data_IF_281634341223
#
_entry.id   IF_281634341223
#
_cell.length_a   1.000
_cell.length_b   1.000
_cell.length_c   1.000
_cell.angle_alpha   90.00
_cell.angle_beta   90.00
_cell.angle_gamma   90.00
#
_symmetry.space_group_name_H-M   'P 1'
#
loop_
_entity.id
_entity.type
_entity.pdbx_description
1 polymer ?
#
# COMPACT_ATOMS: atom_id res chain seq x y z
N UNK A 1 -4.19 25.15 -7.09
CA UNK A 1 -4.69 23.57 -7.52
C UNK A 1 -5.51 23.28 -7.93
N UNK A 2 -5.75 22.69 -8.94
CA UNK A 2 -6.82 22.63 -9.40
C UNK A 2 -7.82 21.66 -8.36
N UNK A 3 -9.34 22.03 -8.51
CA UNK A 3 -9.80 21.41 -7.75
C UNK A 3 -10.22 20.01 -8.23
N UNK A 4 -10.17 18.48 -7.54
CA UNK A 4 -11.22 17.60 -7.81
C UNK A 4 -12.13 17.69 -8.84
N UNK A 5 -12.66 17.31 -9.93
CA UNK A 5 -13.67 17.15 -10.82
C UNK A 5 -13.64 16.09 -11.51
N UNK A 6 -14.93 15.64 -12.20
CA UNK A 6 -15.25 14.29 -12.92
C UNK A 6 -16.39 14.13 -13.54
N UNK A 7 -16.02 13.02 -14.30
CA UNK A 7 -17.57 12.57 -14.17
C UNK A 7 -18.41 11.92 -13.45
N UNK A 8 -19.93 12.63 -13.05
CA UNK A 8 -21.17 11.68 -12.22
C UNK A 8 -22.05 10.95 -13.50
N UNK A 9 -22.14 10.00 -13.52
CA UNK A 9 -23.28 9.70 -14.34
C UNK A 9 -24.40 8.58 -13.75
N UNK A 10 -25.49 8.69 -14.03
CA UNK A 10 -26.44 7.68 -13.97
C UNK A 10 -27.50 7.25 -15.02
N UNK A 11 -27.78 5.67 -14.71
CA UNK A 11 -28.71 5.26 -15.79
C UNK A 11 -29.70 3.94 -15.84
N UNK A 12 -31.08 4.30 -15.88
CA UNK A 12 -31.83 2.66 -15.58
C UNK A 12 -30.77 1.38 -16.36
N UNK A 13 -30.54 0.77 -15.85
CA UNK A 13 -30.32 -0.24 -16.08
C UNK A 13 -30.09 -1.57 -14.91
N UNK A 14 -31.07 -2.98 -15.58
CA UNK A 14 -31.23 -3.78 -14.75
C UNK A 14 -29.94 -4.88 -14.46
N UNK A 15 -29.50 -5.84 -13.68
CA UNK A 15 -28.67 -6.66 -13.27
C UNK A 15 -28.30 -7.39 -14.61
N UNK A 16 -29.22 -8.12 -15.10
CA UNK A 16 -29.11 -8.81 -16.74
C UNK A 16 -28.23 -7.96 -17.52
N UNK A 17 -28.71 -7.17 -18.10
CA UNK A 17 -28.38 -5.80 -19.01
C UNK A 17 -26.76 -5.32 -18.69
N UNK A 18 -26.55 -5.46 -17.27
CA UNK A 18 -25.39 -4.91 -17.04
C UNK A 18 -24.18 -5.95 -16.72
N UNK A 19 -24.50 -7.14 -16.10
CA UNK A 19 -23.61 -8.26 -16.70
C UNK A 19 -23.17 -8.45 -18.62
N UNK A 20 -24.20 -8.58 -19.30
CA UNK A 20 -24.20 -8.86 -20.63
C UNK A 20 -22.98 -7.68 -21.39
N UNK A 21 -23.21 -6.31 -21.04
CA UNK A 21 -22.64 -5.44 -21.00
C UNK A 21 -21.14 -5.55 -20.62
N UNK A 22 -21.03 -5.63 -19.61
CA UNK A 22 -19.61 -6.03 -19.13
C UNK A 22 -19.02 -7.03 -19.83
N UNK A 23 -19.61 -7.94 -20.57
CA UNK A 23 -18.73 -8.75 -21.49
C UNK A 23 -18.26 -8.45 -23.21
N UNK A 24 -19.52 -7.50 -23.54
CA UNK A 24 -19.69 -6.86 -24.62
C UNK A 24 -18.24 -6.45 -25.37
N UNK A 25 -17.69 -6.40 -26.57
CA UNK A 25 -16.62 -5.76 -26.97
C UNK A 25 -16.94 -4.35 -27.69
N UNK A 26 -16.27 -3.45 -26.49
CA UNK A 26 -16.17 -1.75 -27.72
C UNK A 26 -14.44 -1.41 -27.95
N UNK A 27 -15.17 -0.43 -28.82
CA UNK A 27 -13.43 0.13 -29.24
C UNK A 27 -13.25 1.10 -28.80
N UNK A 28 -11.89 0.83 -28.02
CA UNK A 28 -10.97 2.16 -27.55
C UNK A 28 -9.34 1.98 -27.94
N UNK A 29 -9.60 3.18 -28.71
CA UNK A 29 -8.21 3.66 -29.61
C UNK A 29 -8.14 2.38 -30.57
N UNK A 30 -9.07 1.97 -31.40
CA UNK A 30 -9.16 1.71 -32.38
C UNK A 30 -8.95 -0.35 -32.15
N UNK A 31 -8.30 -0.40 -30.44
CA UNK A 31 -8.69 -1.97 -29.97
C UNK A 31 -9.61 -2.13 -29.50
N UNK A 32 -10.23 -3.54 -29.69
CA UNK A 32 -11.63 -4.23 -29.32
C UNK A 32 -10.77 -4.73 -27.54
N UNK A 33 -11.72 -4.38 -26.87
CA UNK A 33 -12.04 -4.73 -25.36
C UNK A 33 -13.13 -4.60 -24.76
N UNK A 34 -13.20 -5.84 -23.78
CA UNK A 34 -14.32 -5.85 -23.32
C UNK A 34 -15.05 -4.76 -22.11
N UNK A 35 -16.05 -3.58 -22.03
CA UNK A 35 -16.49 -2.99 -21.55
C UNK A 35 -15.94 -3.15 -19.95
N UNK A 36 -15.99 -3.77 -19.44
CA UNK A 36 -15.61 -4.27 -18.03
C UNK A 36 -14.31 -4.32 -17.80
N UNK A 37 -13.65 -4.53 -19.16
CA UNK A 37 -11.78 -3.94 -18.91
C UNK A 37 -11.28 -2.76 -18.88
N UNK A 38 -12.22 -1.74 -20.22
CA UNK A 38 -11.94 -1.02 -20.08
C UNK A 38 -12.61 -0.03 -18.98
N UNK A 39 -13.05 -0.09 -18.10
CA UNK A 39 -13.65 -0.01 -16.41
C UNK A 39 -12.08 0.09 -16.04
N UNK A 40 -11.62 -1.01 -15.99
CA UNK A 40 -10.74 -1.22 -15.21
C UNK A 40 -9.50 -1.05 -15.25
N UNK A 41 -9.48 -0.54 -16.99
CA UNK A 41 -7.67 -0.30 -17.36
C UNK A 41 -7.85 1.38 -16.65
N UNK A 42 -9.55 1.91 -16.81
CA UNK A 42 -9.41 3.43 -15.95
C UNK A 42 -9.19 3.45 -14.60
N UNK A 43 -9.71 2.46 -14.36
CA UNK A 43 -9.24 2.14 -12.48
C UNK A 43 -7.42 2.06 -12.33
N UNK A 44 -7.07 1.69 -12.99
CA UNK A 44 -5.52 1.11 -12.59
C UNK A 44 -4.84 1.78 -13.61
N UNK A 45 -5.44 2.97 -14.25
CA UNK A 45 -3.91 3.67 -14.86
C UNK A 45 -4.15 5.43 -14.42
N UNK A 46 -5.71 5.66 -13.78
CA UNK A 46 -5.38 6.83 -12.85
C UNK A 46 -4.39 6.91 -11.96
N UNK A 47 -3.86 7.86 -10.85
CA UNK A 47 -3.63 8.56 -10.01
C UNK A 47 -3.87 7.97 -8.68
N UNK A 48 -3.03 7.83 -7.94
CA UNK A 48 -3.70 7.10 -6.14
C UNK A 48 -4.81 7.69 -5.84
N UNK A 49 -5.01 8.90 -6.12
CA UNK A 49 -5.69 9.50 -5.76
C UNK A 49 -7.24 9.94 -6.53
N UNK A 50 -7.30 9.29 -7.99
CA UNK A 50 -8.50 9.13 -8.27
C UNK A 50 -9.58 7.88 -7.91
N UNK A 51 -10.52 8.39 -8.21
CA UNK A 51 -11.90 7.53 -7.75
C UNK A 51 -12.70 6.97 -9.00
N UNK A 52 -12.81 5.76 -8.30
CA UNK A 52 -13.67 4.91 -9.75
C UNK A 52 -14.54 4.40 -9.16
N UNK A 53 -15.87 4.45 -9.38
CA UNK A 53 -17.12 4.19 -8.66
C UNK A 53 -18.41 3.26 -9.68
N UNK A 54 -18.18 2.23 -9.85
CA UNK A 54 -19.06 1.34 -10.88
C UNK A 54 -20.35 0.90 -9.80
N UNK A 55 -21.52 1.40 -9.52
CA UNK A 55 -22.16 1.26 -8.41
C UNK A 55 -23.38 0.91 -8.75
N UNK A 56 -24.22 -0.35 -8.52
CA UNK A 56 -25.59 -1.22 -8.80
C UNK A 56 -26.27 -1.00 -8.08
N UNK A 57 -27.86 -0.27 -7.73
CA UNK A 57 -28.56 -0.47 -6.92
C UNK A 57 -29.89 -1.48 -7.76
N UNK A 58 -29.75 -2.78 -7.20
CA UNK A 58 -30.86 -3.74 -7.45
C UNK A 58 -32.29 -2.91 -8.09
N UNK A 59 -32.64 -2.50 -6.31
CA UNK A 59 -34.13 -2.27 -6.18
C UNK A 59 -34.51 -0.89 -6.72
N UNK A 60 -33.63 -0.26 -6.92
CA UNK A 60 -33.96 0.77 -8.58
C UNK A 60 -33.52 0.47 -9.77
N UNK A 61 -32.77 -0.59 -10.07
CA UNK A 61 -32.17 -0.85 -11.56
C UNK A 61 -31.95 0.00 -11.79
N UNK A 62 -31.08 0.88 -11.23
CA UNK A 62 -29.94 1.96 -12.00
C UNK A 62 -28.47 1.53 -11.77
N UNK A 63 -27.60 2.22 -12.54
CA UNK A 63 -26.22 2.09 -12.82
C UNK A 63 -25.93 3.55 -12.49
N UNK A 64 -24.96 3.75 -11.23
CA UNK A 64 -24.69 5.14 -10.79
C UNK A 64 -22.73 4.98 -11.23
N UNK A 65 -22.09 5.64 -11.72
CA UNK A 65 -20.94 5.60 -12.78
C UNK A 65 -19.99 6.87 -12.39
N UNK A 66 -18.95 7.00 -11.37
CA UNK A 66 -18.46 8.10 -10.96
C UNK A 66 -17.08 7.87 -11.44
N UNK A 67 -16.08 8.89 -12.23
CA UNK A 67 -15.09 9.15 -12.32
C UNK A 67 -14.09 10.56 -11.71
N UNK A 68 -13.92 10.46 -10.60
CA UNK A 68 -12.79 11.68 -10.29
C UNK A 68 -11.66 11.70 -10.31
N UNK A 69 -10.85 12.90 -11.04
CA UNK A 69 -9.45 13.11 -11.50
C UNK A 69 -9.51 13.64 -9.61
N UNK A 70 -8.60 13.40 -9.32
CA UNK A 70 -7.46 14.45 -8.76
C UNK A 70 -7.40 15.57 -8.82
N UNK A 71 -6.54 15.57 -10.11
CA UNK A 71 -6.43 16.86 -10.78
C UNK A 71 -7.30 16.81 -12.04
N UNK A 72 -7.98 17.67 -12.10
CA UNK A 72 -9.17 17.53 -13.33
C UNK A 72 -8.12 18.52 -14.39
N UNK A 73 -8.30 17.74 -15.68
CA UNK A 73 -8.06 18.29 -17.01
C UNK A 73 -9.02 17.84 -18.05
N UNK A 74 -9.60 19.05 -19.09
CA UNK A 74 -10.64 18.08 -19.82
C UNK A 74 -10.22 16.88 -20.75
N UNK A 75 -9.32 16.89 -21.03
CA UNK A 75 -8.63 15.56 -21.83
C UNK A 75 -8.31 14.62 -21.37
N UNK A 76 -7.98 14.82 -20.06
CA UNK A 76 -7.97 13.62 -19.23
C UNK A 76 -8.96 12.55 -18.98
N UNK A 77 -10.37 13.20 -19.17
CA UNK A 77 -11.63 11.97 -19.41
C UNK A 77 -12.06 11.71 -20.52
N UNK A 78 -10.95 12.02 -22.01
CA UNK A 78 -10.96 11.43 -22.66
C UNK A 78 -11.20 9.67 -23.15
N UNK A 79 -10.64 9.06 -22.27
CA UNK A 79 -10.94 7.45 -22.17
C UNK A 79 -12.32 7.17 -21.59
N UNK A 80 -13.04 7.84 -20.99
CA UNK A 80 -14.52 7.74 -20.85
C UNK A 80 -15.76 7.59 -21.77
N UNK A 81 -15.60 8.42 -22.63
CA UNK A 81 -16.25 8.72 -23.39
C UNK A 81 -16.41 7.59 -24.35
N UNK A 82 -16.04 6.94 -25.15
CA UNK A 82 -16.10 5.66 -25.68
C UNK A 82 -16.97 4.37 -24.72
N UNK A 83 -16.46 4.45 -23.71
CA UNK A 83 -17.40 3.76 -22.47
C UNK A 83 -18.45 4.46 -22.29
N UNK A 84 -19.13 5.60 -22.34
CA UNK A 84 -20.35 5.92 -22.10
C UNK A 84 -21.13 6.02 -23.16
N UNK A 85 -20.28 6.23 -24.78
CA UNK A 85 -21.05 5.74 -25.67
C UNK A 85 -21.49 4.26 -25.63
N UNK A 86 -20.80 2.94 -25.63
CA UNK A 86 -21.04 1.82 -25.50
C UNK A 86 -22.29 1.26 -24.33
N UNK A 87 -22.23 2.38 -23.29
CA UNK A 87 -23.52 2.25 -22.17
C UNK A 87 -24.15 2.82 -22.76
N UNK A 88 -24.34 4.09 -23.45
CA UNK A 88 -25.53 4.45 -23.99
C UNK A 88 -25.88 3.61 -25.12
N UNK A 89 -25.76 2.96 -25.94
CA UNK A 89 -26.14 2.06 -26.97
C UNK A 89 -27.32 0.87 -26.40
N UNK A 90 -26.69 0.72 -24.95
CA UNK A 90 -27.38 -0.37 -24.46
C UNK A 90 -28.14 -0.14 -23.39
N UNK A 91 -28.92 1.07 -23.24
CA UNK A 91 -29.74 1.49 -22.70
C UNK A 91 -31.14 1.66 -23.43
N UNK A 92 -32.38 1.94 -22.83
CA UNK A 92 -33.68 2.65 -23.84
C UNK A 92 -33.12 3.69 -24.11
N UNK A 93 -33.83 4.07 -25.68
CA UNK A 93 -33.41 5.81 -26.11
C UNK A 93 -34.52 6.73 -25.26
N UNK A 94 -35.53 5.93 -24.31
CA UNK A 94 -36.14 7.27 -23.93
C UNK A 94 -36.47 6.94 -22.26
N UNK A 95 -35.16 6.03 -21.95
CA UNK A 95 -34.53 6.14 -20.49
C UNK A 95 -34.19 7.49 -19.95
N UNK A 96 -34.51 7.73 -18.60
CA UNK A 96 -33.97 9.22 -18.14
C UNK A 96 -32.66 8.77 -17.84
N UNK A 97 -31.54 8.96 -18.41
CA UNK A 97 -29.84 8.33 -18.29
C UNK A 97 -29.38 10.01 -18.82
N UNK A 98 -28.59 10.56 -17.55
CA UNK A 98 -27.88 11.73 -17.30
C UNK A 98 -26.67 11.54 -16.14
N UNK A 99 -25.63 13.01 -16.59
CA UNK A 99 -25.12 13.24 -15.66
C UNK A 99 -24.67 14.52 -15.80
N UNK A 100 -23.59 14.62 -15.20
CA UNK A 100 -22.35 16.10 -15.52
C UNK A 100 -21.08 15.55 -15.74
N UNK A 101 -19.89 16.53 -15.97
CA UNK A 101 -18.74 16.72 -15.34
C UNK A 101 -18.78 17.73 -14.16
N UNK A 102 -18.50 17.50 -12.91
CA UNK A 102 -18.58 18.12 -11.70
C UNK A 102 -17.65 18.19 -10.96
N UNK A 103 -17.48 19.26 -9.83
CA UNK A 103 -16.66 19.52 -8.93
C UNK A 103 -16.91 18.90 -7.65
N UNK A 104 -16.20 18.19 -6.95
CA UNK A 104 -16.75 17.29 -5.67
C UNK A 104 -17.61 18.43 -4.55
N UNK A 105 -17.12 19.85 -4.53
CA UNK A 105 -18.63 21.03 -4.42
C UNK A 105 -19.11 20.72 -5.88
N UNK A 106 -20.69 20.68 -5.48
CA UNK A 106 -21.65 20.51 -6.66
C UNK A 106 -21.88 21.42 -7.73
N UNK A 107 -20.94 22.41 -8.56
CA UNK A 107 -20.49 22.66 -9.75
C UNK A 107 -20.31 22.60 -11.05
N UNK A 108 -21.51 22.24 -11.76
CA UNK A 108 -21.40 21.57 -12.93
C UNK A 108 -20.61 21.82 -13.90
N UNK A 109 -19.28 21.39 -14.48
CA UNK A 109 -18.37 22.16 -15.59
C UNK A 109 -19.29 21.60 -17.21
N UNK A 110 -19.81 20.41 -17.15
CA UNK A 110 -20.62 20.23 -18.17
C UNK A 110 -21.48 19.14 -18.07
N UNK A 111 -22.72 19.47 -19.02
CA UNK A 111 -23.90 18.50 -18.73
C UNK A 111 -23.27 16.98 -19.77
N UNK A 112 -23.86 15.90 -19.05
CA UNK A 112 -23.92 14.66 -20.39
C UNK A 112 -25.52 14.05 -20.12
N UNK A 113 -25.86 13.68 -20.84
CA UNK A 113 -26.87 12.73 -21.47
C UNK A 113 -27.16 12.00 -22.27
N UNK A 114 -27.72 10.86 -22.11
CA UNK A 114 -28.10 10.11 -23.12
C UNK A 114 -29.13 10.58 -24.52
N UNK A 115 -29.20 10.40 -25.68
CA UNK A 115 -29.88 11.09 -26.78
C UNK A 115 -30.46 9.89 -27.51
N UNK A 116 -30.63 9.76 -28.24
CA UNK A 116 -31.31 8.08 -29.33
C UNK A 116 -29.75 7.59 -29.11
N UNK A 117 -29.85 7.02 -28.09
CA UNK A 117 -28.57 5.85 -27.83
C UNK A 117 -27.12 6.27 -28.22
N UNK A 118 -26.44 7.38 -28.21
CA UNK A 118 -25.74 8.53 -27.96
C UNK A 118 -25.74 9.16 -26.83
N UNK A 119 -24.08 9.39 -26.62
CA UNK A 119 -23.87 10.00 -25.46
C UNK A 119 -23.60 11.86 -26.36
N UNK A 120 -24.39 12.83 -25.53
CA UNK A 120 -24.30 14.37 -25.83
C UNK A 120 -23.84 15.08 -24.52
N UNK A 121 -23.24 16.20 -24.88
CA UNK A 121 -22.32 16.64 -24.44
C UNK A 121 -22.70 18.29 -24.34
N UNK A 122 -22.97 19.04 -23.36
CA UNK A 122 -23.18 20.56 -23.01
C UNK A 122 -22.77 21.46 -22.27
N UNK A 123 -23.00 22.83 -22.05
CA UNK A 123 -23.19 23.70 -21.31
C UNK A 123 -23.34 23.25 -20.13
N UNK A 124 -22.35 23.49 -18.87
CA UNK A 124 -23.08 23.38 -17.57
C UNK A 124 -24.23 23.46 -16.67
N UNK A 125 -24.80 24.73 -16.84
CA UNK A 125 -25.90 25.25 -16.95
C UNK A 125 -27.30 24.78 -17.15
N UNK A 126 -27.23 23.17 -18.62
CA UNK A 126 -28.05 22.83 -19.07
C UNK A 126 -28.11 21.68 -17.90
N UNK A 127 -27.77 21.52 -16.81
CA UNK A 127 -27.76 19.91 -15.44
C UNK A 127 -28.51 20.85 -15.13
N UNK A 128 -29.86 19.97 -14.60
CA UNK A 128 -30.83 20.08 -13.57
C UNK A 128 -30.36 19.90 -12.07
N UNK A 129 -30.67 20.96 -11.29
CA UNK A 129 -29.84 21.47 -10.14
C UNK A 129 -29.96 20.09 -9.37
N UNK A 130 -31.41 19.33 -9.38
CA UNK A 130 -32.16 18.44 -8.15
C UNK A 130 -31.45 17.36 -8.72
N UNK A 131 -31.17 16.69 -9.70
CA UNK A 131 -30.39 15.83 -11.19
C UNK A 131 -28.45 16.07 -10.03
N UNK A 132 -28.10 17.37 -10.39
CA UNK A 132 -26.40 17.39 -9.55
C UNK A 132 -26.65 17.01 -8.48
N UNK A 133 -27.50 17.68 -7.41
CA UNK A 133 -27.74 17.39 -5.89
C UNK A 133 -27.45 15.72 -5.86
N UNK A 134 -28.63 15.31 -6.34
CA UNK A 134 -28.11 13.93 -6.03
C UNK A 134 -27.11 12.92 -6.52
N UNK A 135 -26.95 13.32 -7.48
CA UNK A 135 -25.20 12.69 -8.05
C UNK A 135 -24.37 13.08 -6.73
N UNK A 136 -23.98 14.64 -6.53
CA UNK A 136 -23.08 14.61 -5.41
C UNK A 136 -23.36 14.08 -4.08
N UNK A 137 -24.31 13.58 -3.77
CA UNK A 137 -25.06 13.07 -2.75
C UNK A 137 -24.77 11.83 -2.93
N UNK A 138 -24.85 10.90 -3.52
CA UNK A 138 -25.22 9.28 -3.99
C UNK A 138 -23.38 9.35 -3.69
N UNK A 139 -22.54 10.51 -4.57
CA UNK A 139 -21.06 10.28 -4.73
C UNK A 139 -20.47 10.21 -3.05
N UNK A 140 -20.67 11.16 -2.08
CA UNK A 140 -20.59 11.13 -0.90
C UNK A 140 -20.91 10.13 0.00
N UNK A 141 -22.07 9.41 -0.30
CA UNK A 141 -22.51 7.78 0.32
C UNK A 141 -21.07 7.06 0.71
N UNK A 142 -20.16 7.10 -0.84
CA UNK A 142 -19.13 6.22 -0.84
C UNK A 142 -18.16 6.52 0.26
N UNK A 143 -17.80 7.87 0.56
CA UNK A 143 -17.08 8.45 1.11
C UNK A 143 -16.78 7.92 3.00
N UNK A 144 -15.95 7.80 3.75
CA UNK A 144 -15.91 7.64 4.87
C UNK A 144 -14.57 8.19 5.69
N UNK A 145 -15.53 9.25 6.33
CA UNK A 145 -15.05 10.01 7.28
C UNK A 145 -14.09 11.07 6.67
N UNK A 146 -15.07 11.60 5.15
CA UNK A 146 -14.69 12.56 4.02
C UNK A 146 -13.38 11.71 3.17
N UNK A 147 -13.23 10.89 3.15
CA UNK A 147 -12.03 10.05 2.74
C UNK A 147 -12.65 9.36 1.48
N UNK A 148 -12.11 9.06 0.37
CA UNK A 148 -12.31 7.75 -0.51
C UNK A 148 -11.67 6.83 -0.58
N UNK A 149 -12.10 5.32 -0.83
CA UNK A 149 -11.44 4.28 -0.22
C UNK A 149 -10.41 4.51 -1.70
N UNK A 150 -8.88 4.03 -1.86
CA UNK A 150 -8.53 3.67 -2.59
C UNK A 150 -8.30 2.62 -3.53
N UNK A 151 -8.53 2.26 -4.93
CA UNK A 151 -8.90 1.39 -5.73
C UNK A 151 -9.03 -0.04 -5.46
N UNK A 152 -7.69 -0.43 -4.34
CA UNK A 152 -7.85 -1.88 -3.64
C UNK A 152 -8.71 -1.84 -2.39
N UNK A 153 -9.18 -0.83 -1.75
CA UNK A 153 -10.16 -0.42 -0.60
C UNK A 153 -11.46 -0.62 -1.41
N UNK A 154 -11.67 -0.27 -2.47
CA UNK A 154 -12.90 0.23 -3.13
C UNK A 154 -13.64 -1.10 -3.75
N UNK A 155 -12.83 -1.92 -4.35
CA UNK A 155 -12.93 -3.34 -4.56
C UNK A 155 -13.20 -4.26 -3.51
N UNK A 156 -12.87 -3.89 -2.18
CA UNK A 156 -12.95 -5.00 -0.96
C UNK A 156 -14.32 -4.74 -0.06
N UNK A 157 -14.42 -3.46 -0.51
CA UNK A 157 -16.25 -2.32 0.28
C UNK A 157 -17.36 -3.46 -0.59
N UNK A 158 -18.41 -4.15 -0.33
CA UNK A 158 -19.25 -4.78 -0.20
C UNK A 158 -19.96 -3.36 -1.38
N UNK A 159 -20.65 -2.77 -0.89
CA UNK A 159 -20.93 -1.57 -1.34
C UNK A 159 -20.88 -0.56 -2.81
N UNK A 160 -19.48 -0.37 -2.66
CA UNK A 160 -19.02 0.37 -3.47
C UNK A 160 -19.20 0.08 -4.73
N UNK A 161 -18.74 -1.16 -5.25
CA UNK A 161 -18.86 -1.83 -6.27
C UNK A 161 -19.62 -2.61 -6.91
N UNK A 162 -20.13 -2.54 -8.06
CA UNK A 162 -20.96 -3.69 -8.25
C UNK A 162 -20.54 -5.16 -8.65
N UNK A 163 -21.10 -6.29 -8.94
CA UNK A 163 -20.73 -7.93 -8.74
C UNK A 163 -19.88 -8.08 -10.10
N UNK A 164 -20.20 -7.32 -11.20
CA UNK A 164 -19.61 -7.15 -12.40
C UNK A 164 -18.71 -6.80 -12.51
N UNK A 165 -18.10 -5.85 -12.03
CA UNK A 165 -17.26 -5.22 -12.46
C UNK A 165 -15.98 -5.58 -11.30
N UNK A 166 -16.59 -6.28 -10.26
CA UNK A 166 -15.28 -7.10 -9.42
C UNK A 166 -14.47 -8.20 -9.85
N UNK A 167 -15.71 -8.90 -10.47
CA UNK A 167 -15.12 -9.52 -11.69
C UNK A 167 -14.40 -9.68 -12.89
N UNK A 168 -14.58 -8.38 -13.58
CA UNK A 168 -14.22 -7.88 -15.04
C UNK A 168 -12.64 -7.24 -13.87
N UNK A 169 -12.43 -6.75 -12.76
CA UNK A 169 -11.07 -6.04 -12.42
C UNK A 169 -9.84 -7.42 -11.87
N UNK A 170 -11.05 -8.27 -11.70
CA UNK A 170 -10.07 -9.79 -11.24
C UNK A 170 -9.46 -10.28 -12.48
N UNK A 171 -10.09 -10.46 -13.67
CA UNK A 171 -9.90 -10.29 -14.46
C UNK A 171 -8.54 -9.80 -15.36
N UNK A 172 -8.76 -8.62 -15.23
CA UNK A 172 -7.98 -7.52 -15.94
C UNK A 172 -6.86 -7.37 -14.77
N UNK A 173 -6.29 -7.39 -13.77
CA UNK A 173 -5.56 -8.04 -13.15
C UNK A 173 -4.60 -9.36 -13.45
N UNK A 174 -4.96 -10.11 -13.40
CA UNK A 174 -5.09 -11.46 -13.89
C UNK A 174 -4.28 -11.19 -15.24
N UNK A 175 -4.94 -10.40 -16.33
CA UNK A 175 -4.40 -10.38 -17.46
C UNK A 175 -3.17 -9.37 -18.07
N UNK A 176 -3.32 -8.09 -16.68
CA UNK A 176 -2.22 -7.32 -16.37
C UNK A 176 -0.95 -8.15 -16.10
N UNK A 177 -0.84 -8.92 -15.38
CA UNK A 177 0.24 -9.47 -14.81
C UNK A 177 0.69 -10.48 -15.71
N UNK A 178 -0.18 -11.47 -16.58
CA UNK A 178 0.39 -12.08 -17.30
C UNK A 178 0.98 -11.67 -19.22
N UNK A 179 0.13 -10.56 -19.10
CA UNK A 179 0.62 -10.41 -20.91
C UNK A 179 0.77 -8.69 -20.44
N UNK A 180 0.35 -7.62 -20.27
CA UNK A 180 0.42 -6.57 -20.51
C UNK A 180 2.13 -6.22 -19.67
N UNK A 181 2.07 -5.99 -18.49
CA UNK A 181 3.43 -6.33 -17.60
C UNK A 181 4.66 -6.80 -18.35
N UNK A 182 4.83 -7.83 -18.75
CA UNK A 182 5.90 -8.52 -19.87
C UNK A 182 5.72 -7.71 -20.61
N UNK A 183 5.25 -7.36 -21.47
CA UNK A 183 5.01 -6.46 -22.45
C UNK A 183 5.55 -5.21 -22.67
N UNK A 184 5.05 -4.63 -21.23
CA UNK A 184 5.67 -3.22 -21.16
C UNK A 184 7.29 -2.96 -20.82
N UNK A 185 7.68 -4.26 -20.09
CA UNK A 185 8.66 -5.05 -19.42
C UNK A 185 9.78 -5.05 -20.89
N UNK A 186 9.45 -5.68 -22.07
CA UNK A 186 9.99 -6.05 -22.82
C UNK A 186 10.31 -5.03 -23.73
N UNK A 187 9.26 -3.42 -24.00
CA UNK A 187 9.41 -2.35 -24.72
C UNK A 187 10.08 -1.30 -23.83
N UNK A 188 10.61 -1.79 -22.68
CA UNK A 188 11.00 -0.46 -21.65
C UNK A 188 12.41 0.14 -22.39
N UNK A 189 12.60 1.14 -22.18
CA UNK A 189 14.21 1.51 -23.22
C UNK A 189 14.69 2.07 -21.81
N UNK A 190 16.06 2.69 -22.41
CA UNK A 190 16.72 4.00 -21.33
C UNK A 190 16.21 5.11 -21.52
N UNK A 191 15.46 5.54 -22.52
CA UNK A 191 14.73 6.94 -22.92
C UNK A 191 13.50 6.82 -22.24
N UNK A 192 12.54 5.57 -21.96
CA UNK A 192 11.47 5.58 -21.48
C UNK A 192 11.05 4.57 -20.75
N UNK A 193 12.02 4.62 -19.32
CA UNK A 193 11.91 3.11 -18.70
C UNK A 193 10.54 3.18 -17.87
N UNK A 194 10.18 1.82 -17.50
CA UNK A 194 9.07 0.99 -17.61
C UNK A 194 8.71 1.23 -15.89
N UNK A 195 8.21 1.99 -14.75
CA UNK A 195 8.03 1.85 -13.56
C UNK A 195 7.65 0.54 -13.16
N UNK A 196 8.51 -0.14 -12.32
CA UNK A 196 7.45 -1.04 -11.56
C UNK A 196 6.78 -0.52 -10.26
N UNK A 197 7.43 -0.12 -9.68
CA UNK A 197 6.64 0.46 -8.67
C UNK A 197 7.44 1.47 -7.50
N UNK A 198 7.13 2.60 -6.99
CA UNK A 198 7.90 3.19 -6.34
C UNK A 198 8.68 4.41 -6.97
N UNK A 199 10.25 4.24 -6.94
CA UNK A 199 11.03 4.56 -7.73
C UNK A 199 11.78 3.67 -8.18
N UNK A 200 11.34 2.38 -8.70
CA UNK A 200 11.88 1.31 -9.24
C UNK A 200 11.51 1.12 -10.86
N UNK A 201 12.21 1.07 -12.16
CA UNK A 201 12.15 1.47 -12.88
C UNK A 201 13.19 -0.03 -13.40
N UNK A 202 12.27 -0.83 -14.95
CA UNK A 202 12.93 -1.26 -15.68
C UNK A 202 13.23 -0.46 -17.00
N UNK A 203 14.53 -1.15 -17.93
CA UNK A 203 14.64 -0.78 -19.06
C UNK A 203 16.09 -1.76 -19.64
N UNK A 204 15.50 -2.45 -20.60
CA UNK A 204 16.57 -3.51 -21.74
C UNK A 204 16.39 -4.75 -20.77
N UNK A 205 15.91 -4.70 -19.60
CA UNK A 205 15.89 -6.01 -19.33
C UNK A 205 16.91 -5.85 -17.63
N UNK A 206 17.39 -4.50 -17.69
CA UNK A 206 17.70 -3.77 -16.48
C UNK A 206 17.44 -3.85 -15.25
N UNK A 207 17.21 -3.51 -14.04
CA UNK A 207 16.40 -2.69 -13.15
C UNK A 207 17.29 -1.83 -11.92
N UNK A 208 16.79 -0.78 -11.79
CA UNK A 208 17.00 0.16 -11.23
C UNK A 208 16.48 0.89 -10.47
N UNK A 209 16.98 1.29 -9.53
CA UNK A 209 16.25 2.87 -7.97
C UNK A 209 16.55 4.11 -8.59
N UNK A 210 15.63 5.17 -9.06
CA UNK A 210 16.04 6.44 -9.88
C UNK A 210 16.05 6.87 -8.17
N UNK A 211 17.31 7.06 -7.55
CA UNK A 211 16.98 7.96 -6.36
C UNK A 211 16.71 9.17 -6.23
N UNK A 212 15.51 9.73 -5.59
CA UNK A 212 14.75 10.70 -5.37
C UNK A 212 15.69 12.02 -5.54
N UNK A 213 16.85 12.28 -4.36
CA UNK A 213 17.30 13.44 -4.23
C UNK A 213 18.67 13.36 -5.18
N UNK A 214 19.52 12.41 -6.04
CA UNK A 214 20.12 12.58 -6.40
C UNK A 214 19.85 12.78 -8.21
N UNK A 215 18.52 12.04 -8.32
CA UNK A 215 18.59 11.76 -9.33
C UNK A 215 19.73 10.52 -10.25
N UNK A 216 20.24 9.47 -9.52
CA UNK A 216 20.77 8.39 -10.23
C UNK A 216 20.51 7.70 -9.65
N UNK A 217 20.47 6.53 -11.20
CA UNK A 217 20.26 5.23 -11.19
C UNK A 217 21.30 4.27 -10.33
N UNK A 218 20.39 3.49 -9.57
CA UNK A 218 21.58 2.27 -8.67
C UNK A 218 20.58 0.96 -9.17
N UNK A 219 21.44 0.14 -9.57
CA UNK A 219 21.15 -0.80 -10.76
C UNK A 219 20.78 -1.92 -9.42
N UNK A 220 20.13 -3.02 -9.37
CA UNK A 220 19.96 -4.28 -9.14
C UNK A 220 20.22 -5.39 -9.83
N UNK A 221 21.81 -5.13 -9.70
CA UNK A 221 22.49 -6.12 -10.62
C UNK A 221 21.45 -8.04 -10.88
N UNK A 222 21.66 -8.30 -11.76
CA UNK A 222 20.84 -9.64 -11.77
C UNK A 222 19.70 -9.47 -11.88
N UNK A 223 18.99 -8.88 -11.42
CA UNK A 223 17.58 -8.97 -10.97
C UNK A 223 16.44 -9.27 -12.65
N UNK A 224 15.26 -10.19 -12.34
CA UNK A 224 14.69 -10.16 -12.87
C UNK A 224 13.20 -9.28 -12.69
N UNK A 225 13.14 -8.35 -13.79
CA UNK A 225 11.95 -7.45 -13.64
C UNK A 225 10.44 -8.11 -13.55
N UNK A 226 10.20 -9.13 -14.02
CA UNK A 226 9.04 -9.89 -14.04
C UNK A 226 8.94 -10.34 -12.48
N UNK A 227 9.50 -10.88 -12.25
CA UNK A 227 9.45 -11.38 -10.53
C UNK A 227 9.65 -10.52 -9.46
N UNK A 228 10.97 -9.15 -9.76
CA UNK A 228 10.98 -8.07 -8.71
C UNK A 228 9.94 -7.53 -7.97
N UNK A 229 10.10 -7.25 -6.64
CA UNK A 229 8.83 -6.94 -5.82
C UNK A 229 9.99 -6.08 -4.50
N UNK A 230 9.21 -5.45 -3.94
CA UNK A 230 9.36 -4.89 -2.60
C UNK A 230 8.75 -5.84 -1.28
N UNK A 231 9.88 -5.98 -0.15
CA UNK A 231 9.24 -6.78 0.79
C UNK A 231 9.48 -6.23 1.98
N UNK A 232 9.10 -4.86 1.96
CA UNK A 232 9.18 -4.06 3.06
C UNK A 232 10.18 -2.96 2.59
N UNK A 233 11.39 -2.84 3.26
CA UNK A 233 12.78 -2.15 2.78
C UNK A 233 13.57 -2.75 2.27
N UNK A 234 14.04 -4.44 1.87
CA UNK A 234 13.94 -4.59 1.46
C UNK A 234 13.94 -4.99 -0.36
N UNK A 235 14.29 -5.74 -1.14
CA UNK A 235 13.68 -5.98 -2.64
C UNK A 235 14.01 -7.93 -2.81
N UNK A 236 13.29 -8.18 -3.42
CA UNK A 236 13.32 -9.73 -4.12
C UNK A 236 13.08 -10.20 -5.67
N UNK A 237 13.20 -11.03 -5.94
CA UNK A 237 12.56 -11.48 -7.27
C UNK A 237 13.11 -13.02 -6.79
N UNK A 238 12.67 -13.79 -8.29
CA UNK A 238 12.55 -15.35 -7.91
C UNK A 238 14.04 -15.67 -7.74
N UNK A 239 15.32 -15.27 -7.86
CA UNK A 239 16.59 -15.82 -7.70
C UNK A 239 17.59 -15.33 -6.51
N UNK A 240 17.36 -13.99 -6.35
CA UNK A 240 17.77 -12.99 -5.50
C UNK A 240 16.95 -12.33 -4.52
N UNK A 241 17.80 -11.73 -3.22
CA UNK A 241 17.38 -10.62 -2.66
C UNK A 241 18.68 -9.83 -2.26
N UNK A 242 17.82 -8.67 -2.34
CA UNK A 242 19.01 -7.08 -2.02
C UNK A 242 19.00 -6.62 -1.06
N UNK A 243 19.97 -6.24 -0.35
CA UNK A 243 19.47 -4.71 0.57
C UNK A 243 20.42 -3.26 0.27
N UNK A 244 20.27 -2.87 0.50
CA UNK A 244 21.18 -1.14 0.00
C UNK A 244 21.86 -0.63 1.23
N UNK A 245 23.46 -0.82 0.76
CA UNK A 245 24.29 -0.38 1.45
C UNK A 245 25.27 0.72 0.76
N UNK A 246 26.06 1.30 2.02
CA UNK A 246 27.11 2.28 0.92
C UNK A 246 28.40 1.70 0.36
N UNK A 247 28.19 2.44 -1.06
CA UNK A 247 29.28 1.74 -2.04
C UNK A 247 31.18 2.00 -1.65
N UNK A 248 31.62 1.10 -1.29
CA UNK A 248 33.37 0.82 -1.40
C UNK A 248 33.42 2.30 -1.35
N UNK A 249 34.56 3.34 -0.61
CA UNK A 249 34.78 4.30 -0.50
C UNK A 249 33.83 5.78 -0.61
N UNK A 250 32.50 5.27 -0.57
CA UNK A 250 31.23 6.31 -0.84
C UNK A 250 31.57 7.21 0.66
N UNK A 251 31.32 8.58 0.75
CA UNK A 251 31.30 9.67 1.82
C UNK A 251 30.35 8.68 2.80
N UNK A 252 30.08 9.24 3.97
CA UNK A 252 28.84 8.72 5.00
C UNK A 252 27.45 8.89 4.69
N UNK A 253 26.83 7.91 4.53
CA UNK A 253 24.99 8.01 4.44
C UNK A 253 24.54 9.25 5.49
N UNK A 254 25.32 10.34 5.98
CA UNK A 254 24.83 11.30 6.97
C UNK A 254 25.87 12.02 7.17
N UNK A 255 25.65 13.32 6.62
CA UNK A 255 26.51 14.60 7.02
C UNK A 255 26.14 15.36 8.94
N UNK A 256 27.08 15.04 9.26
CA UNK A 256 27.42 15.37 10.76
C UNK A 256 27.35 16.37 11.24
N UNK A 257 27.79 17.65 9.96
CA UNK A 257 27.52 18.80 10.56
C UNK A 257 25.87 19.29 10.68
N UNK A 258 25.47 20.00 12.07
CA UNK A 258 24.36 20.29 12.60
C UNK A 258 23.86 19.73 13.51
N UNK A 259 22.88 20.33 14.29
CA UNK A 259 21.72 20.26 15.18
C UNK A 259 20.77 18.65 14.58
N UNK A 260 21.06 18.56 13.32
CA UNK A 260 20.16 17.31 12.78
C UNK A 260 20.83 16.67 11.82
N UNK A 261 21.37 15.40 11.96
CA UNK A 261 22.33 14.56 10.97
C UNK A 261 20.78 15.04 9.42
N UNK A 262 21.36 15.61 8.56
CA UNK A 262 20.89 15.77 6.99
C UNK A 262 21.52 14.63 6.50
N UNK A 263 20.77 13.81 5.57
CA UNK A 263 21.43 12.58 4.28
C UNK A 263 22.54 13.11 3.03
N UNK A 264 23.31 12.65 3.28
CA UNK A 264 24.46 13.22 2.64
C UNK A 264 24.79 13.24 0.94
N UNK A 265 24.21 13.82 0.16
CA UNK A 265 23.86 13.57 -1.14
C UNK A 265 24.94 13.44 -1.89
N UNK A 266 26.61 13.24 -1.21
CA UNK A 266 27.83 13.09 -1.91
C UNK A 266 27.50 10.95 -1.48
N UNK A 267 26.98 10.70 -0.76
CA UNK A 267 27.06 9.23 -0.40
C UNK A 267 26.54 8.41 -1.47
N UNK A 268 27.16 7.71 -1.89
CA UNK A 268 27.46 6.79 -2.95
C UNK A 268 26.53 5.18 -2.67
N UNK A 269 25.27 5.06 -2.91
CA UNK A 269 24.59 3.67 -2.80
C UNK A 269 24.65 3.02 -3.78
N UNK A 270 24.82 1.47 -3.47
CA UNK A 270 24.11 0.11 -3.88
C UNK A 270 23.21 -0.61 -3.92
N UNK A 271 22.86 -1.81 -4.37
CA UNK A 271 21.91 -2.84 -3.71
C UNK A 271 22.84 -4.04 -3.95
N UNK A 272 23.34 -4.36 -3.08
CA UNK A 272 24.01 -5.92 -2.79
C UNK A 272 23.26 -7.48 -2.72
N UNK A 273 23.69 -8.33 -2.94
CA UNK A 273 23.09 -9.60 -3.15
C UNK A 273 22.65 -9.76 -1.63
N UNK A 274 22.03 -10.54 -1.25
CA UNK A 274 22.06 -11.18 0.49
C UNK A 274 22.42 -12.84 -0.11
N UNK A 275 23.79 -12.77 0.62
CA UNK A 275 24.05 -14.23 0.07
C UNK A 275 23.59 -15.72 0.43
N UNK A 276 23.14 -16.58 -0.16
CA UNK A 276 22.15 -17.71 -0.57
C UNK A 276 20.61 -17.61 0.36
N UNK A 277 20.56 -16.52 0.36
CA UNK A 277 18.45 -16.37 0.40
C UNK A 277 17.90 -16.84 -0.41
N UNK A 278 16.66 -17.31 -0.66
CA UNK A 278 16.25 -17.68 -1.78
C UNK A 278 14.87 -16.57 -1.61
N UNK A 279 15.66 -15.93 -2.93
CA UNK A 279 14.79 -14.84 -3.54
C UNK A 279 12.67 -15.14 -3.72
N UNK A 280 12.91 -16.47 -4.36
CA UNK A 280 11.63 -16.94 -4.60
C UNK A 280 10.19 -17.14 -3.41
N UNK A 281 10.89 -17.53 -2.09
CA UNK A 281 10.09 -17.48 -1.01
C UNK A 281 10.35 -16.45 -0.13
N UNK A 282 11.23 -15.92 0.11
CA UNK A 282 11.28 -14.07 0.65
C UNK A 282 10.39 -13.49 0.97
N UNK A 283 10.07 -13.48 2.41
CA UNK A 283 8.99 -12.82 2.73
C UNK A 283 9.30 -11.40 3.79
N UNK A 284 8.61 -10.30 3.92
CA UNK A 284 8.43 -9.91 5.04
C UNK A 284 7.55 -10.81 5.90
N UNK A 285 7.57 -10.70 7.18
CA UNK A 285 6.81 -11.58 8.22
C UNK A 285 5.40 -11.01 9.20
N UNK A 286 5.73 -9.25 8.75
CA UNK A 286 4.63 -9.39 10.43
C UNK A 286 4.12 -7.61 9.80
N UNK A 287 3.08 -7.26 9.52
CA UNK A 287 1.95 -5.97 9.28
C UNK A 287 2.43 -4.83 9.99
N UNK A 288 3.16 -5.26 11.09
CA UNK A 288 2.08 -4.06 12.45
C UNK A 288 4.03 -3.18 12.83
N UNK A 289 4.03 -2.00 13.15
CA UNK A 289 5.21 -1.38 13.95
C UNK A 289 6.13 -1.68 13.89
N UNK A 290 7.40 -1.35 13.30
CA UNK A 290 8.70 -1.59 13.43
C UNK A 290 8.96 -2.82 13.50
N UNK A 291 8.20 -3.76 12.40
CA UNK A 291 8.59 -5.38 12.19
C UNK A 291 10.24 -5.52 11.69
N UNK A 292 10.87 -6.16 12.80
CA UNK A 292 12.46 -6.50 12.72
C UNK A 292 12.81 -8.08 11.61
N UNK A 293 11.24 -8.80 11.48
CA UNK A 293 12.24 -9.71 10.55
C UNK A 293 11.56 -10.19 9.55
N UNK A 294 12.08 -10.84 8.51
CA UNK A 294 12.51 -11.83 7.37
C UNK A 294 12.26 -13.28 7.66
N UNK A 295 11.75 -13.55 6.20
CA UNK A 295 12.12 -15.50 6.17
C UNK A 295 12.56 -15.73 4.78
N UNK A 296 13.20 -16.43 4.36
CA UNK A 296 12.60 -17.77 3.24
C UNK A 296 12.20 -18.57 3.41
N UNK A 297 11.93 -19.94 2.68
CA UNK A 297 12.09 -21.26 3.18
C UNK A 297 13.15 -21.86 4.26
N UNK A 298 14.63 -21.49 4.01
CA UNK A 298 15.59 -21.53 4.83
C UNK A 298 16.04 -21.18 6.10
N UNK A 299 15.29 -19.82 6.23
CA UNK A 299 16.83 -18.71 7.24
C UNK A 299 15.43 -17.57 7.24
N UNK A 300 15.77 -17.47 8.78
CA UNK A 300 15.20 -16.26 8.92
C UNK A 300 15.91 -15.23 9.81
N UNK A 301 15.81 -13.87 9.25
CA UNK A 301 16.89 -12.55 8.74
C UNK A 301 15.86 -11.59 9.88
N UNK A 302 17.60 -10.64 9.97
CA UNK A 302 16.93 -9.29 10.96
C UNK A 302 17.58 -8.22 10.15
N UNK A 303 17.30 -6.96 10.83
CA UNK A 303 17.96 -5.81 10.19
C UNK A 303 19.10 -5.75 11.19
N UNK A 304 20.92 -5.41 10.81
CA UNK A 304 21.11 -4.78 11.45
C UNK A 304 20.87 -3.09 11.70
N UNK A 305 22.08 -2.75 12.60
CA UNK A 305 21.98 -1.15 12.48
C UNK A 305 22.69 -0.26 10.96
N UNK A 306 23.45 -1.35 10.68
CA UNK A 306 23.76 -0.89 9.47
C UNK A 306 22.49 -1.25 8.44
N UNK A 307 21.59 -1.30 8.34
CA UNK A 307 20.66 -1.82 7.64
C UNK A 307 20.81 -3.19 6.91
N UNK A 308 21.89 -3.89 7.55
CA UNK A 308 22.66 -5.05 6.55
C UNK A 308 21.07 -6.06 6.50
N UNK A 309 20.93 -7.06 5.97
CA UNK A 309 20.12 -8.06 6.00
C UNK A 309 20.79 -9.42 6.65
N UNK A 310 20.88 -9.54 8.26
CA UNK A 310 21.58 -10.78 8.63
C UNK A 310 20.85 -11.91 8.84
N UNK A 311 21.18 -13.25 8.79
CA UNK A 311 20.40 -14.19 9.33
C UNK A 311 20.57 -14.63 10.52
N UNK A 312 19.97 -15.16 11.28
CA UNK A 312 19.38 -15.58 12.43
C UNK A 312 19.91 -17.16 12.67
N UNK A 313 21.29 -16.99 13.77
CA UNK A 313 21.76 -18.35 13.84
C UNK A 313 20.72 -19.40 14.43
N UNK A 314 20.80 -20.50 14.14
CA UNK A 314 20.22 -21.55 14.25
C UNK A 314 18.58 -21.63 14.48
N UNK A 315 17.67 -21.07 13.57
CA UNK A 315 16.46 -20.78 13.99
C UNK A 315 15.68 -21.64 12.98
N UNK A 316 14.60 -22.62 13.69
CA UNK A 316 13.97 -23.08 12.44
C UNK A 316 12.49 -22.31 12.12
N UNK A 317 13.04 -21.76 10.73
CA UNK A 317 12.17 -21.38 10.08
C UNK A 317 11.11 -20.99 9.12
N UNK A 318 10.47 -22.28 9.31
CA UNK A 318 9.36 -23.50 9.50
C UNK A 318 8.47 -22.85 10.64
N UNK A 319 8.73 -22.78 11.79
CA UNK A 319 8.31 -22.62 12.53
C UNK A 319 8.70 -21.09 13.69
N UNK A 320 9.48 -20.25 12.68
CA UNK A 320 9.37 -19.11 13.26
C UNK A 320 8.39 -18.02 13.48
N UNK A 321 7.95 -17.18 14.44
CA UNK A 321 6.57 -16.80 14.42
C UNK A 321 6.89 -15.21 15.35
N UNK A 322 6.53 -14.25 14.91
CA UNK A 322 6.41 -12.97 16.45
C UNK A 322 5.38 -13.49 17.40
N UNK A 323 5.40 -13.05 18.63
CA UNK A 323 5.02 -12.99 19.72
C UNK A 323 4.82 -11.78 20.40
N UNK A 324 5.08 -10.42 19.66
CA UNK A 324 4.07 -9.57 19.72
C UNK A 324 5.61 -8.14 20.05
N UNK A 325 5.24 -6.92 19.78
CA UNK A 325 6.05 -5.80 19.83
C UNK A 325 7.41 -6.28 18.88
N UNK A 326 7.73 -6.66 18.12
CA UNK A 326 9.11 -7.28 17.42
C UNK A 326 9.70 -8.30 17.88
N UNK A 327 9.08 -8.99 19.48
CA UNK A 327 10.11 -10.12 19.26
C UNK A 327 9.54 -11.42 18.51
N UNK A 328 10.79 -12.35 18.51
CA UNK A 328 10.40 -13.27 17.24
C UNK A 328 10.82 -14.79 18.45
N UNK A 329 10.35 -15.87 17.64
CA UNK A 329 10.49 -17.28 18.39
C UNK A 329 10.04 -18.02 17.10
N UNK A 330 11.01 -19.46 17.60
CA UNK A 330 10.89 -20.61 16.72
C UNK A 330 10.56 -21.48 17.49
N UNK A 331 9.85 -21.34 18.89
CA UNK A 331 9.46 -22.52 20.32
C UNK A 331 10.64 -22.79 20.95
N UNK A 332 11.78 -22.59 20.42
CA UNK A 332 12.72 -22.94 21.59
C UNK A 332 14.14 -22.12 22.24
N UNK A 333 13.52 -20.76 20.96
CA UNK A 333 14.58 -19.74 21.52
C UNK A 333 13.98 -18.56 21.11
N UNK A 334 14.40 -17.22 21.83
CA UNK A 334 13.19 -15.85 21.86
C UNK A 334 14.16 -14.93 21.16
N UNK A 335 14.06 -14.28 20.31
CA UNK A 335 14.67 -12.94 19.43
C UNK A 335 14.46 -11.77 19.22
N UNK A 336 14.98 -10.78 20.06
CA UNK A 336 15.17 -9.42 19.60
C UNK A 336 15.62 -8.88 18.64
N UNK A 337 15.63 -8.75 17.39
CA UNK A 337 16.66 -8.11 16.02
C UNK A 337 17.29 -9.39 15.74
N UNK A 338 18.71 -8.94 16.07
CA UNK A 338 19.69 -10.07 15.88
C UNK A 338 20.03 -10.75 17.29
N UNK A 339 19.86 -10.37 17.96
CA UNK A 339 20.14 -11.07 19.86
C UNK A 339 19.02 -12.11 19.69
N UNK A 340 19.48 -13.34 20.42
CA UNK A 340 19.02 -14.04 20.84
C UNK A 340 18.99 -13.89 22.48
N UNK A 341 17.79 -13.60 23.12
CA UNK A 341 17.04 -13.67 24.69
C UNK A 341 16.93 -14.77 25.25
N UNK A 342 18.23 -15.00 26.31
CA UNK A 342 18.25 -15.81 27.03
C UNK A 342 16.91 -16.49 27.95
N UNK A 343 15.79 -16.66 27.35
CA UNK A 343 14.93 -16.94 27.90
C UNK A 343 14.26 -18.10 27.69
N UNK A 344 13.33 -18.86 28.63
CA UNK A 344 12.58 -20.02 28.36
C UNK A 344 11.22 -19.47 27.26
N UNK A 345 11.61 -20.18 26.28
CA UNK A 345 10.39 -20.12 25.35
C UNK A 345 9.20 -20.93 25.57
N UNK A 346 8.97 -21.52 26.36
CA UNK A 346 8.10 -22.64 26.80
C UNK A 346 7.20 -22.38 27.88
N UNK A 347 7.68 -20.80 28.20
CA UNK A 347 6.97 -19.96 29.47
C UNK A 347 7.16 -18.51 29.03
N UNK A 348 6.60 -18.02 28.03
CA UNK A 348 6.75 -16.99 28.00
C UNK A 348 5.72 -15.99 28.43
N UNK A 349 5.71 -14.97 28.67
CA UNK A 349 4.59 -14.04 28.74
C UNK A 349 4.77 -12.69 27.87
N UNK A 350 4.18 -11.93 27.80
CA UNK A 350 4.27 -10.40 27.07
C UNK A 350 3.56 -9.22 27.00
N UNK A 351 3.63 -7.99 27.70
CA UNK A 351 2.86 -7.26 27.68
C UNK A 351 3.54 -5.93 27.59
N UNK A 352 2.64 -5.82 26.14
CA UNK A 352 3.34 -4.57 25.45
C UNK A 352 5.03 -4.27 25.12
N UNK A 353 5.64 -3.45 24.67
CA UNK A 353 7.27 -4.15 24.72
C UNK A 353 7.87 -5.03 25.52
N UNK A 354 7.27 -5.40 26.73
CA UNK A 354 8.05 -6.19 28.10
C UNK A 354 7.90 -8.06 26.98
N UNK A 355 9.14 -8.13 27.12
CA UNK A 355 8.74 -9.92 27.53
C UNK A 355 9.32 -10.24 28.77
N UNK A 356 8.95 -11.59 29.06
CA UNK A 356 9.65 -12.47 30.38
C UNK A 356 9.20 -13.47 30.30
N UNK A 357 9.84 -14.34 31.47
CA UNK A 357 10.08 -16.16 31.54
C UNK A 357 10.01 -15.50 33.21
N UNK A 358 9.56 -16.75 33.91
CA UNK A 358 9.60 -16.93 35.70
C UNK A 358 11.12 -16.18 36.15
N UNK A 359 12.18 -15.85 35.29
CA UNK A 359 13.51 -16.08 35.94
C UNK A 359 14.15 -14.48 35.32
N UNK A 360 13.55 -13.99 33.78
CA UNK A 360 13.95 -12.52 33.39
C UNK A 360 12.71 -11.96 32.77
N UNK A 361 13.08 -10.45 33.11
CA UNK A 361 12.38 -9.60 32.30
C UNK A 361 13.21 -8.87 30.98
N UNK A 362 12.90 -8.55 29.78
CA UNK A 362 13.54 -7.76 28.57
C UNK A 362 12.42 -6.48 28.64
N UNK A 363 12.89 -6.23 28.02
CA UNK A 363 12.14 -4.81 27.33
C UNK A 363 12.75 -4.14 25.87
N UNK A 364 12.30 -4.19 24.91
CA UNK A 364 13.66 -4.29 23.45
C UNK A 364 14.78 -4.74 23.62
N UNK A 365 14.85 -5.37 23.68
CA UNK A 365 16.19 -6.66 23.91
C UNK A 365 16.75 -6.29 25.32
N UNK A 366 17.16 -4.69 26.27
CA UNK A 366 17.51 -4.91 27.81
C UNK A 366 17.03 -6.04 28.60
N UNK A 367 17.74 -6.32 29.29
CA UNK A 367 17.41 -7.00 30.28
C UNK A 367 17.21 -6.43 31.48
N UNK A 368 15.94 -6.37 32.16
CA UNK A 368 15.93 -5.64 33.26
C UNK A 368 15.95 -6.31 34.74
N UNK A 369 16.57 -5.40 35.74
CA UNK A 369 17.17 -6.31 36.97
C UNK A 369 15.54 -6.39 37.78
N UNK A 370 15.22 -7.08 36.97
CA UNK A 370 13.99 -7.85 37.92
C UNK A 370 13.53 -9.54 37.64
N UNK A 371 13.03 -9.88 38.62
CA UNK A 371 12.81 -11.21 38.43
C UNK A 371 10.97 -11.59 37.66
N UNK A 372 10.43 -12.31 36.70
CA UNK A 372 9.27 -12.75 35.40
C UNK A 372 8.54 -12.70 36.45
N UNK A 373 8.78 -13.68 37.13
CA UNK A 373 7.82 -14.85 38.30
C UNK A 373 7.00 -13.63 38.95
N UNK A 374 7.64 -12.29 39.74
CA UNK A 374 6.88 -11.25 40.04
C UNK A 374 6.34 -10.55 39.46
N UNK A 375 7.09 -10.08 38.08
CA UNK A 375 7.00 -8.90 37.40
C UNK A 375 5.44 -8.36 37.21
N UNK A 376 5.23 -6.75 37.04
CA UNK A 376 4.19 -5.84 37.03
C UNK A 376 4.47 -4.69 36.79
N UNK A 377 3.96 -4.31 35.62
CA UNK A 377 3.56 -2.99 35.64
C UNK A 377 2.85 -2.18 36.05
N UNK A 378 3.45 -1.43 37.64
CA UNK A 378 2.55 -0.83 38.51
C UNK A 378 1.74 0.84 37.64
N UNK A 379 2.47 1.47 37.20
CA UNK A 379 2.02 2.47 36.46
C UNK A 379 2.96 3.00 35.23
N UNK A 380 2.42 3.19 34.20
CA UNK A 380 2.71 3.99 32.79
C UNK A 380 2.08 5.79 33.20
N UNK A 381 3.12 5.98 32.54
CA UNK A 381 3.64 7.75 32.35
C UNK A 381 3.73 8.29 31.04
N UNK A 382 2.89 8.85 30.24
CA UNK A 382 2.88 9.31 28.82
C UNK A 382 3.47 10.81 28.88
N UNK A 383 4.76 11.10 28.20
CA UNK A 383 5.73 12.33 27.91
C UNK A 383 5.60 12.74 26.94
N UNK A 384 5.00 14.08 26.88
CA UNK A 384 5.27 14.97 25.75
C UNK A 384 6.39 16.07 26.00
N UNK A 385 7.47 16.53 25.26
CA UNK A 385 6.72 16.32 23.68
C UNK A 385 7.50 14.87 22.82
N UNK A 386 8.48 13.79 24.04
CA UNK A 386 9.30 12.95 22.53
C UNK A 386 8.26 11.84 22.53
N UNK A 387 7.10 11.69 22.68
CA UNK A 387 5.38 10.65 22.80
C UNK A 387 6.14 9.26 23.23
N UNK A 388 6.83 9.49 24.08
CA UNK A 388 7.42 7.99 24.74
C UNK A 388 6.79 7.77 26.26
N UNK A 389 6.51 6.38 27.22
CA UNK A 389 6.20 5.96 27.91
C UNK A 389 7.39 6.06 29.10
N UNK A 390 7.38 6.55 29.99
CA UNK A 390 7.92 6.16 31.28
C UNK A 390 7.04 4.93 31.78
N UNK A 391 7.84 4.04 32.77
CA UNK A 391 7.32 3.33 33.40
C UNK A 391 7.69 2.84 34.73
N UNK A 392 6.56 2.69 35.82
CA UNK A 392 6.94 2.06 37.21
C UNK A 392 6.88 0.93 37.27
N UNK A 393 8.26 -0.17 37.50
CA UNK A 393 7.79 -1.92 37.35
C UNK A 393 8.64 -2.43 38.38
N UNK A 394 7.67 -3.54 38.88
CA UNK A 394 8.26 -3.77 39.95
C UNK A 394 8.41 -5.97 39.82
N UNK A 395 8.97 -6.83 40.94
CA UNK A 395 9.04 -8.12 41.02
C UNK A 395 8.41 -8.66 42.13
N UNK A 396 7.70 -7.39 42.70
CA UNK A 396 7.57 -7.86 44.72
C UNK A 396 8.65 -7.59 45.22
N UNK A 397 9.93 -7.21 45.05
CA UNK A 397 11.24 -7.66 45.92
C UNK A 397 11.77 -5.88 45.41
N UNK A 398 11.68 -5.98 44.00
CA UNK A 398 12.62 -4.72 43.94
C UNK A 398 11.42 -4.10 43.16
N UNK A 399 11.56 -2.86 42.85
CA UNK A 399 10.92 -1.31 42.13
C UNK A 399 12.06 -0.72 41.81
N UNK A 400 11.63 -0.69 40.03
CA UNK A 400 12.71 0.31 39.10
C UNK A 400 11.73 1.32 38.05
N UNK A 401 12.42 2.26 38.10
CA UNK A 401 11.91 3.30 36.54
C UNK A 401 12.37 3.27 35.45
N UNK A 402 11.79 2.52 34.40
CA UNK A 402 12.14 2.49 33.21
C UNK A 402 11.41 4.33 32.59
N UNK A 403 12.90 5.00 32.20
CA UNK A 403 12.44 5.99 32.00
C UNK A 403 11.98 6.25 30.37
N UNK A 404 12.14 7.30 29.57
CA UNK A 404 11.21 7.13 28.34
C UNK A 404 12.56 7.06 27.10
N UNK A 405 13.52 7.51 27.78
CA UNK A 405 14.64 6.91 27.02
C UNK A 405 15.50 5.75 26.97
N UNK A 406 14.62 5.25 28.03
CA UNK A 406 14.70 3.71 28.32
C UNK A 406 16.09 3.20 29.47
N UNK A 407 16.23 4.06 30.20
CA UNK A 407 17.35 4.15 30.78
C UNK A 407 16.32 3.46 32.49
N UNK A 408 17.65 2.68 33.48
CA UNK A 408 16.96 2.11 34.58
C UNK A 408 17.50 3.13 35.78
N UNK A 409 16.13 3.50 36.41
CA UNK A 409 16.13 4.62 37.76
C UNK A 409 15.82 3.84 38.37
N UNK A 410 16.35 4.08 39.83
CA UNK A 410 15.60 3.59 41.09
C UNK A 410 14.53 3.93 41.58
N UNK A 411 13.84 3.51 41.99
CA UNK A 411 12.38 3.50 42.22
C UNK A 411 12.01 5.10 42.72
N UNK A 412 10.80 5.21 42.52
CA UNK A 412 10.63 6.61 42.67
C UNK A 412 9.05 6.77 43.44
N UNK A 413 8.97 7.08 44.32
CA UNK A 413 7.69 7.20 44.40
C UNK A 413 6.68 8.11 44.69
N UNK A 414 7.08 8.61 43.27
CA UNK A 414 6.47 10.08 43.35
C UNK A 414 6.23 9.92 41.56
N UNK A 415 6.78 9.09 41.16
CA UNK A 415 6.86 8.68 39.66
C UNK A 415 5.32 8.88 38.81
#
# INVERSE_FOLDING_TARGET
MAEPAGLLFECPLNEKLLAALFKQEITLDDRKVQFGRALSELLGSGDDADVLIVHHDPDQERLFLAWMLNFYDKSALAPIWPILDALAANIDPSADAGGAVATIFPEALESVRVQDGTVVRGPGDLVDADLLKRLSDKLWDFAKKEQFPDAAASMRRKTTQCKPFKTAWKSYLAWREKEERPARIAAATAQEPFLLFDDVYTAQGQVFQRHNHTKRDIEFAGADPLTFRKESRYHADKNHVWHRQLADGSPPARDPKGAYPRNNRDAIWEYVHVEGADGASFRWLFDRWDTIYWRDRHRVYSSSSALALVPLPGVDATKFREIGNGYGTDGQQVYWGLDRLPLDATKLQTNDIFIWDPDKVFCLGQELPLKGAGFRILTQKFQRPAIQYAYRLTDGKKTIVLSPQKEILPDDPDF
#
